data_IF_574149278407
#
_entry.id   IF_574149278407
#
_cell.length_a   1.000
_cell.length_b   1.000
_cell.length_c   1.000
_cell.angle_alpha   90.00
_cell.angle_beta   90.00
_cell.angle_gamma   90.00
#
_symmetry.space_group_name_H-M   'P 1'
#
loop_
_entity.id
_entity.type
_entity.pdbx_description
1 polymer ?
2 non-polymer ?
3 non-polymer ?
4 non-polymer ?
5 water ?
#
# COMPACT_ATOMS: atom_id res chain seq x y z
N UNK A 17 12.27 5.39 -32.52
CA UNK A 17 13.36 4.58 -32.01
C UNK A 17 13.08 4.00 -30.63
N UNK A 18 14.07 4.07 -29.74
CA UNK A 18 13.92 3.58 -28.38
C UNK A 18 13.46 4.70 -27.46
N UNK A 19 12.33 4.47 -26.80
CA UNK A 19 11.68 5.52 -26.04
C UNK A 19 12.07 5.46 -24.58
N UNK A 20 12.36 6.61 -24.02
CA UNK A 20 12.71 6.68 -22.63
C UNK A 20 11.47 7.04 -21.84
N UNK A 21 11.34 6.51 -20.63
CA UNK A 21 10.18 6.81 -19.80
C UNK A 21 10.46 6.71 -18.30
N UNK A 22 9.73 7.49 -17.52
CA UNK A 22 9.87 7.49 -16.07
C UNK A 22 8.52 7.56 -15.38
N UNK A 23 8.21 6.55 -14.57
CA UNK A 23 7.01 6.60 -13.76
C UNK A 23 7.29 7.01 -12.34
N UNK A 24 6.54 8.01 -11.86
CA UNK A 24 6.59 8.44 -10.47
C UNK A 24 5.49 7.73 -9.70
N UNK A 26 4.27 7.50 -6.38
CA UNK A 26 3.36 8.19 -5.46
C UNK A 26 2.18 8.91 -6.16
N UNK A 27 2.46 9.44 -7.36
CA UNK A 27 1.47 10.25 -8.06
C UNK A 27 0.90 9.53 -9.28
N UNK A 28 1.67 8.58 -9.80
CA UNK A 28 1.31 7.88 -11.01
C UNK A 28 1.60 8.74 -12.23
N UNK A 29 2.23 9.88 -11.97
CA UNK A 29 2.60 10.81 -13.02
C UNK A 29 3.60 10.12 -13.93
N UNK A 30 3.47 10.31 -15.23
CA UNK A 30 4.29 9.58 -16.18
C UNK A 30 4.95 10.52 -17.18
N UNK A 31 6.22 10.24 -17.46
CA UNK A 31 7.02 11.07 -18.34
C UNK A 31 7.45 10.27 -19.57
N UNK A 32 7.27 10.87 -20.75
CA UNK A 32 7.49 10.14 -21.99
C UNK A 32 8.34 10.86 -23.03
N UNK A 33 9.44 10.22 -23.41
CA UNK A 33 10.19 10.53 -24.61
C UNK A 33 9.24 10.70 -25.80
N UNK A 34 9.56 11.63 -26.69
CA UNK A 34 8.84 11.73 -27.94
C UNK A 34 8.85 10.36 -28.63
N UNK A 35 9.93 9.61 -28.41
CA UNK A 35 10.04 8.28 -29.00
C UNK A 35 8.85 7.44 -28.56
N UNK A 36 8.51 7.55 -27.28
CA UNK A 36 7.41 6.74 -26.75
C UNK A 36 6.07 7.09 -27.40
N UNK A 37 5.78 8.37 -27.56
CA UNK A 37 4.55 8.79 -28.22
C UNK A 37 4.44 8.21 -29.62
N UNK A 38 5.50 8.32 -30.41
CA UNK A 38 5.53 7.75 -31.75
C UNK A 38 5.13 6.28 -31.70
N UNK A 39 5.62 5.59 -30.69
CA UNK A 39 5.36 4.17 -30.54
C UNK A 39 3.90 3.89 -30.19
N UNK A 40 3.35 4.68 -29.28
CA UNK A 40 2.00 4.45 -28.80
C UNK A 40 0.96 5.05 -29.74
N UNK A 41 1.44 5.96 -30.61
CA UNK A 41 0.60 6.67 -31.56
C UNK A 41 -0.10 7.86 -30.92
N UNK A 42 0.44 8.31 -29.79
CA UNK A 42 -0.15 9.39 -29.03
C UNK A 42 0.43 10.75 -29.41
N UNK A 43 -0.14 11.82 -28.90
CA UNK A 43 0.34 13.13 -29.33
C UNK A 43 0.99 13.94 -28.21
N UNK A 44 2.28 14.20 -28.40
CA UNK A 44 3.15 14.82 -27.40
C UNK A 44 2.50 15.99 -26.70
N UNK A 45 2.11 16.99 -27.49
CA UNK A 45 1.68 18.27 -26.94
C UNK A 45 0.40 18.18 -26.13
N UNK A 46 -0.33 17.08 -26.28
CA UNK A 46 -1.67 17.05 -25.71
C UNK A 46 -1.94 15.89 -24.79
N UNK A 47 -1.42 14.73 -25.16
CA UNK A 47 -1.73 13.51 -24.45
C UNK A 47 -1.10 13.48 -23.06
N UNK A 48 -1.91 13.61 -22.01
CA UNK A 48 -1.39 13.61 -20.64
C UNK A 48 -1.14 12.19 -20.14
N UNK A 49 0.11 11.89 -19.84
CA UNK A 49 0.53 10.52 -19.55
C UNK A 49 0.49 10.21 -18.06
N UNK A 50 -0.25 9.16 -17.73
CA UNK A 50 -0.36 8.66 -16.37
C UNK A 50 -0.36 7.16 -16.47
N UNK A 51 -0.17 6.51 -15.34
CA UNK A 51 -0.10 5.06 -15.34
C UNK A 51 -1.43 4.52 -15.83
N UNK A 52 -2.51 5.06 -15.28
CA UNK A 52 -3.85 4.62 -15.65
C UNK A 52 -4.10 4.81 -17.15
N UNK A 53 -3.67 5.95 -17.67
CA UNK A 53 -3.78 6.21 -19.10
C UNK A 53 -2.93 5.23 -19.91
N UNK A 54 -1.70 5.00 -19.48
CA UNK A 54 -0.86 4.02 -20.15
C UNK A 54 -1.59 2.68 -20.33
N UNK A 55 -2.25 2.21 -19.27
CA UNK A 55 -2.90 0.89 -19.27
C UNK A 55 -4.08 0.80 -20.23
N UNK A 56 -4.52 1.94 -20.76
CA UNK A 56 -5.65 1.92 -21.70
C UNK A 56 -5.13 1.66 -23.10
N UNK A 57 -3.87 2.03 -23.33
CA UNK A 57 -3.18 1.69 -24.58
C UNK A 57 -2.79 0.22 -24.58
N UNK A 58 -2.72 -0.40 -23.41
CA UNK A 58 -2.25 -1.76 -23.38
C UNK A 58 -3.34 -2.65 -23.94
N UNK A 59 -2.96 -3.54 -24.85
CA UNK A 59 -3.92 -4.48 -25.36
C UNK A 59 -4.65 -5.14 -24.22
N UNK A 60 -5.98 -5.26 -24.36
CA UNK A 60 -6.90 -5.77 -23.35
C UNK A 60 -6.58 -7.19 -22.95
N UNK A 61 -6.10 -7.98 -23.91
CA UNK A 61 -5.71 -9.36 -23.63
C UNK A 61 -4.43 -9.36 -22.77
N UNK A 62 -3.75 -8.22 -22.69
CA UNK A 62 -2.44 -8.13 -22.05
C UNK A 62 -2.45 -7.35 -20.75
N UNK A 63 -3.45 -6.50 -20.58
CA UNK A 63 -3.52 -5.61 -19.43
C UNK A 63 -3.28 -6.33 -18.11
N UNK A 64 -3.93 -7.46 -17.93
CA UNK A 64 -3.90 -8.18 -16.66
C UNK A 64 -2.56 -8.87 -16.38
N UNK A 65 -1.98 -9.45 -17.43
CA UNK A 65 -0.68 -10.12 -17.30
C UNK A 65 0.41 -9.12 -16.98
N UNK A 66 0.33 -7.95 -17.59
CA UNK A 66 1.35 -6.93 -17.39
C UNK A 66 1.30 -6.40 -15.97
N UNK A 67 0.11 -6.27 -15.39
CA UNK A 67 0.04 -5.85 -14.01
C UNK A 67 0.66 -6.89 -13.08
N UNK A 68 0.40 -8.17 -13.33
CA UNK A 68 0.92 -9.22 -12.46
C UNK A 68 2.44 -9.36 -12.60
N UNK A 69 2.95 -9.13 -13.81
CA UNK A 69 4.39 -9.23 -14.05
C UNK A 69 5.13 -8.07 -13.38
N UNK A 70 4.61 -6.86 -13.53
CA UNK A 70 5.15 -5.73 -12.78
C UNK A 70 5.20 -6.08 -11.29
N UNK A 71 4.04 -6.41 -10.73
CA UNK A 71 3.96 -6.69 -9.31
C UNK A 71 4.92 -7.78 -8.87
N UNK A 72 4.98 -8.86 -9.64
CA UNK A 72 5.86 -9.97 -9.29
C UNK A 72 7.32 -9.49 -9.18
N UNK A 73 7.73 -8.69 -10.13
CA UNK A 73 9.12 -8.26 -10.19
C UNK A 73 9.40 -7.13 -9.20
N UNK A 74 8.39 -6.34 -8.91
CA UNK A 74 8.60 -5.14 -8.11
C UNK A 74 8.23 -5.29 -6.62
N UNK A 75 7.26 -6.14 -6.31
CA UNK A 75 6.78 -6.31 -4.94
C UNK A 75 7.11 -7.71 -4.43
N UNK A 76 7.37 -8.62 -5.36
CA UNK A 76 7.55 -10.01 -5.02
C UNK A 76 8.96 -10.35 -4.66
N UNK A 77 9.15 -11.62 -4.35
CA UNK A 77 10.41 -12.21 -3.97
C UNK A 77 11.44 -12.24 -5.10
N UNK A 78 12.55 -11.51 -4.93
CA UNK A 78 13.67 -11.66 -5.86
C UNK A 78 14.87 -12.22 -5.09
N UNK A 79 14.92 -13.55 -5.00
CA UNK A 79 15.95 -14.28 -4.25
C UNK A 79 17.39 -13.88 -4.63
N UNK A 80 18.36 -14.43 -3.90
CA UNK A 80 19.79 -14.21 -4.17
C UNK A 80 20.69 -14.85 -3.14
N UNK A 81 21.96 -15.03 -3.51
CA UNK A 81 22.94 -15.68 -2.67
C UNK A 81 24.05 -14.77 -2.18
N UNK A 82 24.47 -15.01 -0.95
CA UNK A 82 25.67 -14.41 -0.41
C UNK A 82 26.51 -15.50 0.24
N UNK A 83 27.79 -15.57 -0.15
CA UNK A 83 28.76 -16.42 0.57
C UNK A 83 29.60 -15.55 1.50
N UNK A 84 29.91 -16.08 2.68
CA UNK A 84 30.77 -15.35 3.59
C UNK A 84 31.34 -16.32 4.62
N UNK A 85 32.42 -15.90 5.26
CA UNK A 85 33.04 -16.70 6.29
C UNK A 85 32.54 -16.25 7.65
N UNK A 86 32.37 -17.19 8.57
CA UNK A 86 32.08 -16.83 9.95
C UNK A 86 33.20 -17.31 10.87
N UNK A 87 33.17 -16.86 12.11
CA UNK A 87 34.16 -17.23 13.09
C UNK A 87 33.44 -17.86 14.28
N UNK A 88 33.59 -19.17 14.43
CA UNK A 88 33.09 -19.86 15.60
C UNK A 88 33.73 -19.20 16.82
N UNK A 89 33.15 -19.43 18.01
CA UNK A 89 33.79 -18.87 19.20
C UNK A 89 35.17 -19.48 19.43
N UNK A 90 35.38 -20.72 19.01
CA UNK A 90 36.67 -21.38 19.20
C UNK A 90 37.68 -21.04 18.10
N UNK A 91 37.48 -19.89 17.45
CA UNK A 91 38.39 -19.41 16.42
C UNK A 91 38.24 -20.12 15.08
N UNK A 92 37.43 -21.16 15.05
CA UNK A 92 37.20 -21.90 13.82
C UNK A 92 36.55 -21.02 12.77
N UNK A 93 36.98 -21.14 11.53
CA UNK A 93 36.43 -20.31 10.47
C UNK A 93 35.67 -21.14 9.44
N UNK A 94 34.38 -20.84 9.27
CA UNK A 94 33.53 -21.58 8.34
C UNK A 94 33.14 -20.74 7.13
N UNK A 95 33.14 -21.37 5.97
CA UNK A 95 32.56 -20.80 4.75
C UNK A 95 31.08 -21.18 4.69
N UNK A 96 30.20 -20.19 4.72
CA UNK A 96 28.77 -20.47 4.60
C UNK A 96 28.23 -20.00 3.27
N UNK A 97 27.09 -20.58 2.89
CA UNK A 97 26.29 -20.07 1.78
C UNK A 97 24.94 -19.63 2.34
N UNK A 98 24.57 -18.38 2.07
CA UNK A 98 23.29 -17.87 2.52
C UNK A 98 22.35 -17.66 1.34
N UNK A 99 21.20 -18.32 1.37
CA UNK A 99 20.16 -18.08 0.36
C UNK A 99 19.15 -17.08 0.92
N UNK A 100 19.02 -15.94 0.25
CA UNK A 100 18.17 -14.86 0.74
C UNK A 100 16.86 -14.68 -0.03
N UNK A 101 15.74 -14.64 0.69
CA UNK A 101 14.45 -14.23 0.11
C UNK A 101 13.96 -12.92 0.73
N UNK A 102 13.29 -12.12 -0.08
CA UNK A 102 12.78 -10.81 0.34
C UNK A 102 11.26 -10.84 0.46
N UNK A 103 10.75 -10.32 1.56
CA UNK A 103 9.31 -10.30 1.79
C UNK A 103 8.84 -8.87 1.95
N UNK A 104 8.18 -8.35 0.92
CA UNK A 104 7.73 -6.96 0.98
C UNK A 104 6.25 -6.87 1.28
N UNK A 105 5.88 -5.82 2.00
CA UNK A 105 4.48 -5.55 2.24
C UNK A 105 3.96 -4.77 1.04
N UNK A 106 2.68 -4.44 1.07
CA UNK A 106 2.04 -3.68 0.01
C UNK A 106 2.87 -2.46 -0.44
N UNK A 107 3.28 -1.65 0.53
CA UNK A 107 4.05 -0.43 0.29
C UNK A 107 5.33 -0.64 -0.52
N UNK A 108 5.91 -1.84 -0.42
CA UNK A 108 7.17 -2.12 -1.09
C UNK A 108 8.31 -2.21 -0.10
N UNK A 109 8.06 -1.78 1.13
CA UNK A 109 9.06 -1.82 2.17
C UNK A 109 9.31 -3.24 2.67
N UNK A 110 10.57 -3.58 2.93
CA UNK A 110 10.86 -4.92 3.37
C UNK A 110 10.15 -5.16 4.68
N UNK A 111 9.41 -6.25 4.73
CA UNK A 111 8.72 -6.62 5.94
C UNK A 111 9.70 -7.50 6.68
N UNK A 112 10.25 -8.46 5.96
CA UNK A 112 11.29 -9.29 6.50
C UNK A 112 12.06 -9.99 5.41
N UNK A 113 13.26 -10.46 5.75
CA UNK A 113 14.03 -11.30 4.85
C UNK A 113 14.02 -12.66 5.51
N UNK A 114 14.23 -13.71 4.73
CA UNK A 114 14.30 -15.03 5.33
C UNK A 114 15.08 -15.97 4.44
N UNK A 115 15.45 -17.13 4.98
CA UNK A 115 16.19 -18.09 4.19
C UNK A 115 17.03 -19.11 4.93
N UNK A 116 17.96 -19.69 4.21
CA UNK A 116 18.73 -20.81 4.69
C UNK A 116 20.16 -20.38 4.80
N UNK A 117 20.94 -21.15 5.54
CA UNK A 117 22.37 -20.92 5.61
C UNK A 117 23.04 -22.29 5.60
N UNK A 118 23.95 -22.48 4.67
CA UNK A 118 24.59 -23.78 4.50
C UNK A 118 26.07 -23.72 4.81
N UNK A 119 26.53 -24.59 5.70
CA UNK A 119 27.95 -24.65 6.04
C UNK A 119 28.71 -25.41 4.96
N UNK A 121 32.16 -25.45 4.59
CA UNK A 121 33.59 -25.65 4.92
C UNK A 121 34.18 -27.01 4.48
N UNK A 122 33.32 -27.98 4.17
CA UNK A 122 33.77 -29.31 3.71
C UNK A 122 35.08 -29.30 2.91
N UNK B 15 26.82 -33.45 12.53
CA UNK B 15 26.27 -32.40 11.68
C UNK B 15 24.79 -32.18 11.97
N UNK B 16 24.37 -30.91 12.02
CA UNK B 16 22.97 -30.56 12.29
C UNK B 16 22.23 -30.18 11.01
N UNK B 17 22.97 -30.07 9.90
CA UNK B 17 22.38 -29.83 8.60
C UNK B 17 22.06 -28.37 8.30
N UNK B 18 21.17 -28.17 7.32
CA UNK B 18 20.74 -26.85 6.87
C UNK B 18 20.17 -26.02 8.02
N UNK B 19 20.45 -24.72 8.01
CA UNK B 19 19.84 -23.83 8.98
C UNK B 19 18.88 -22.88 8.29
N UNK B 20 17.81 -22.51 8.96
CA UNK B 20 16.91 -21.51 8.40
C UNK B 20 16.66 -20.37 9.38
N UNK B 21 16.42 -19.19 8.83
CA UNK B 21 16.43 -17.96 9.60
C UNK B 21 15.47 -16.92 9.04
N UNK B 22 14.94 -16.08 9.93
CA UNK B 22 14.12 -14.94 9.53
C UNK B 22 14.61 -13.64 10.18
N UNK B 23 14.76 -12.59 9.38
CA UNK B 23 15.11 -11.28 9.91
C UNK B 23 13.95 -10.29 9.83
N UNK B 24 13.32 -10.04 10.97
CA UNK B 24 12.26 -9.06 11.04
C UNK B 24 12.83 -7.65 10.92
N UNK B 26 11.02 -4.47 11.14
CA UNK B 26 10.47 -3.56 12.12
C UNK B 26 11.05 -3.88 13.47
N UNK B 27 10.95 -5.15 13.81
CA UNK B 27 11.35 -5.68 15.10
C UNK B 27 12.88 -5.73 15.22
N UNK B 28 13.56 -5.93 14.09
CA UNK B 28 14.99 -6.14 14.07
C UNK B 28 15.31 -7.54 14.59
N UNK B 29 14.28 -8.22 15.08
CA UNK B 29 14.43 -9.54 15.68
C UNK B 29 14.97 -10.52 14.64
N UNK B 30 15.90 -11.36 15.05
CA UNK B 30 16.44 -12.37 14.15
C UNK B 30 16.14 -13.78 14.67
N UNK B 31 15.34 -14.53 13.93
CA UNK B 31 14.96 -15.88 14.37
C UNK B 31 15.90 -16.93 13.80
N UNK B 32 16.49 -17.73 14.67
CA UNK B 32 17.34 -18.82 14.24
C UNK B 32 16.78 -20.16 14.65
N UNK B 33 16.83 -21.14 13.73
CA UNK B 33 16.59 -22.52 14.12
C UNK B 33 17.83 -22.99 14.85
N UNK B 34 17.70 -23.97 15.73
CA UNK B 34 18.86 -24.48 16.46
C UNK B 34 19.93 -24.95 15.48
N UNK B 35 19.52 -25.24 14.25
CA UNK B 35 20.45 -25.68 13.23
C UNK B 35 21.44 -24.58 12.83
N UNK B 36 21.00 -23.33 12.87
CA UNK B 36 21.86 -22.19 12.58
C UNK B 36 22.85 -21.98 13.72
N UNK B 37 22.30 -21.80 14.93
CA UNK B 37 23.09 -21.73 16.13
C UNK B 37 24.21 -22.75 16.12
N UNK B 38 23.94 -23.89 15.51
CA UNK B 38 24.90 -24.98 15.47
C UNK B 38 26.01 -24.67 14.49
N UNK B 39 25.69 -24.08 13.34
CA UNK B 39 26.75 -23.79 12.39
C UNK B 39 27.55 -22.57 12.85
N UNK B 40 26.93 -21.73 13.67
CA UNK B 40 27.61 -20.55 14.21
C UNK B 40 28.42 -20.81 15.48
N UNK B 41 28.16 -21.95 16.12
CA UNK B 41 28.78 -22.30 17.38
C UNK B 41 28.26 -21.47 18.53
N UNK B 42 26.99 -21.08 18.47
CA UNK B 42 26.40 -20.23 19.49
C UNK B 42 25.32 -20.93 20.29
N UNK B 43 24.86 -20.26 21.34
CA UNK B 43 23.81 -20.79 22.18
C UNK B 43 22.52 -20.03 21.93
N UNK B 44 21.45 -20.78 21.68
CA UNK B 44 20.13 -20.22 21.54
C UNK B 44 19.83 -19.29 22.71
N UNK B 45 20.06 -19.80 23.92
CA UNK B 45 19.65 -19.14 25.14
C UNK B 45 20.41 -17.84 25.44
N UNK B 46 21.55 -17.65 24.78
CA UNK B 46 22.48 -16.62 25.20
C UNK B 46 22.92 -15.70 24.08
N UNK B 47 22.46 -15.97 22.87
CA UNK B 47 22.87 -15.17 21.75
C UNK B 47 21.83 -14.09 21.44
N UNK B 48 22.30 -12.86 21.32
CA UNK B 48 21.44 -11.68 21.20
C UNK B 48 20.35 -11.75 20.14
N UNK B 49 20.55 -12.55 19.10
CA UNK B 49 19.59 -12.64 17.98
C UNK B 49 19.23 -11.28 17.39
N UNK B 50 20.23 -10.58 16.86
CA UNK B 50 20.02 -9.31 16.15
C UNK B 50 20.91 -9.30 14.92
N UNK B 51 20.63 -8.39 13.98
CA UNK B 51 21.48 -8.33 12.80
C UNK B 51 22.93 -7.95 13.15
N UNK B 52 23.13 -6.98 14.04
CA UNK B 52 24.48 -6.60 14.43
C UNK B 52 25.20 -7.83 15.00
N UNK B 53 24.53 -8.54 15.90
CA UNK B 53 25.13 -9.72 16.53
C UNK B 53 25.67 -10.63 15.46
N UNK B 54 24.90 -10.75 14.38
CA UNK B 54 25.29 -11.59 13.27
C UNK B 54 26.59 -11.08 12.66
N UNK B 55 26.70 -9.76 12.51
CA UNK B 55 27.86 -9.20 11.84
C UNK B 55 29.13 -9.33 12.69
N UNK B 56 28.97 -9.30 14.01
CA UNK B 56 30.08 -9.54 14.95
C UNK B 56 30.62 -10.97 14.82
N UNK B 57 29.83 -11.86 14.23
CA UNK B 57 30.22 -13.28 14.07
C UNK B 57 30.75 -13.55 12.67
N UNK B 58 30.68 -12.53 11.82
CA UNK B 58 31.11 -12.65 10.43
C UNK B 58 32.55 -12.20 10.31
N UNK B 59 33.36 -12.97 9.57
CA UNK B 59 34.76 -12.61 9.34
C UNK B 59 34.90 -11.13 9.07
N UNK B 60 35.81 -10.47 9.79
CA UNK B 60 36.03 -9.04 9.63
C UNK B 60 36.33 -8.65 8.19
N UNK B 61 37.03 -9.51 7.44
CA UNK B 61 37.41 -9.18 6.07
C UNK B 61 36.22 -9.26 5.10
N UNK B 62 35.05 -9.67 5.60
CA UNK B 62 33.91 -9.90 4.73
C UNK B 62 32.70 -8.99 5.01
N UNK B 63 32.69 -8.32 6.16
CA UNK B 63 31.49 -7.60 6.60
C UNK B 63 31.01 -6.46 5.70
N UNK B 64 31.94 -5.68 5.16
CA UNK B 64 31.56 -4.59 4.28
C UNK B 64 30.95 -5.15 3.01
N UNK B 65 31.66 -6.11 2.41
CA UNK B 65 31.23 -6.73 1.16
C UNK B 65 29.79 -7.22 1.27
N UNK B 66 29.56 -8.05 2.27
CA UNK B 66 28.23 -8.60 2.52
C UNK B 66 27.19 -7.49 2.68
N UNK B 67 27.50 -6.50 3.52
CA UNK B 67 26.58 -5.38 3.65
C UNK B 67 26.19 -4.81 2.30
N UNK B 68 27.18 -4.57 1.45
CA UNK B 68 26.93 -4.03 0.12
C UNK B 68 26.10 -4.98 -0.74
N UNK B 69 26.40 -6.27 -0.69
CA UNK B 69 25.71 -7.24 -1.54
C UNK B 69 24.25 -7.37 -1.14
N UNK B 70 23.98 -7.29 0.16
CA UNK B 70 22.61 -7.28 0.65
C UNK B 70 21.94 -6.05 0.09
N UNK B 71 22.49 -4.89 0.45
CA UNK B 71 21.90 -3.62 0.04
C UNK B 71 21.70 -3.59 -1.45
N UNK B 72 22.61 -4.18 -2.20
CA UNK B 72 22.49 -4.18 -3.65
C UNK B 72 21.27 -4.99 -4.12
N UNK B 73 20.94 -6.06 -3.40
CA UNK B 73 19.87 -6.95 -3.79
C UNK B 73 18.50 -6.50 -3.25
N UNK B 74 18.49 -6.10 -1.99
CA UNK B 74 17.26 -5.66 -1.34
C UNK B 74 16.83 -4.26 -1.81
N UNK B 75 17.81 -3.42 -2.14
CA UNK B 75 17.55 -2.00 -2.35
C UNK B 75 18.02 -1.46 -3.69
N UNK B 76 18.85 -2.24 -4.39
CA UNK B 76 19.40 -1.80 -5.65
C UNK B 76 18.40 -1.95 -6.79
N UNK B 77 18.74 -1.40 -7.94
CA UNK B 77 17.92 -1.60 -9.12
C UNK B 77 17.99 -3.08 -9.52
N UNK B 78 16.84 -3.66 -9.81
CA UNK B 78 16.77 -5.03 -10.26
C UNK B 78 15.97 -5.05 -11.55
N UNK B 79 16.64 -4.74 -12.67
CA UNK B 79 15.90 -4.44 -13.90
C UNK B 79 15.20 -5.69 -14.45
N UNK B 80 14.23 -5.50 -15.33
CA UNK B 80 13.54 -6.62 -15.96
C UNK B 80 12.79 -6.23 -17.22
N UNK B 81 12.40 -7.25 -17.97
CA UNK B 81 11.68 -7.06 -19.22
C UNK B 81 10.20 -7.40 -19.08
N UNK B 82 9.40 -6.77 -19.94
CA UNK B 82 8.00 -7.12 -20.14
C UNK B 82 7.63 -6.97 -21.61
N UNK B 83 6.97 -7.98 -22.17
CA UNK B 83 6.43 -7.89 -23.52
C UNK B 83 4.92 -7.75 -23.45
N UNK B 84 4.36 -6.96 -24.36
CA UNK B 84 2.93 -6.81 -24.43
C UNK B 84 2.56 -6.01 -25.67
N UNK B 85 1.36 -6.28 -26.18
CA UNK B 85 0.85 -5.51 -27.30
C UNK B 85 0.21 -4.24 -26.78
N UNK B 86 0.32 -3.18 -27.57
CA UNK B 86 -0.50 -2.00 -27.33
C UNK B 86 -1.41 -1.83 -28.53
N UNK B 87 -2.37 -0.95 -28.39
CA UNK B 87 -3.25 -0.64 -29.48
C UNK B 87 -3.25 0.87 -29.71
N UNK B 88 -2.70 1.28 -30.86
CA UNK B 88 -2.62 2.68 -31.20
C UNK B 88 -4.02 3.28 -31.39
N UNK B 89 -4.14 4.59 -31.16
CA UNK B 89 -5.33 5.39 -31.47
C UNK B 89 -5.85 5.16 -32.88
N UNK B 90 -4.96 4.89 -33.84
CA UNK B 90 -5.34 4.66 -35.22
C UNK B 90 -5.77 3.21 -35.49
N UNK B 91 -6.00 2.45 -34.43
CA UNK B 91 -6.50 1.10 -34.55
C UNK B 91 -5.42 0.07 -34.79
N UNK B 92 -4.17 0.51 -34.90
CA UNK B 92 -3.07 -0.41 -35.20
C UNK B 92 -2.48 -1.11 -33.98
N UNK B 93 -2.23 -2.41 -34.12
CA UNK B 93 -1.69 -3.23 -33.04
C UNK B 93 -0.16 -3.40 -33.05
N UNK B 94 0.47 -3.16 -31.91
CA UNK B 94 1.93 -3.16 -31.83
C UNK B 94 2.46 -4.04 -30.71
N UNK B 95 3.51 -4.80 -31.01
CA UNK B 95 4.22 -5.57 -29.99
C UNK B 95 5.38 -4.77 -29.37
N UNK B 96 5.36 -4.62 -28.06
CA UNK B 96 6.41 -3.84 -27.38
C UNK B 96 7.35 -4.66 -26.46
N UNK B 97 8.62 -4.27 -26.46
CA UNK B 97 9.55 -4.75 -25.43
C UNK B 97 9.89 -3.60 -24.49
N UNK B 98 9.76 -3.83 -23.19
CA UNK B 98 9.90 -2.77 -22.22
C UNK B 98 10.90 -3.16 -21.15
N UNK B 99 11.92 -2.34 -20.98
CA UNK B 99 12.88 -2.64 -19.94
C UNK B 99 12.59 -1.77 -18.72
N UNK B 100 12.47 -2.42 -17.57
CA UNK B 100 12.13 -1.73 -16.33
C UNK B 100 13.29 -1.71 -15.37
N UNK B 101 13.47 -0.56 -14.73
CA UNK B 101 14.46 -0.35 -13.70
C UNK B 101 13.73 0.19 -12.50
N UNK B 102 14.02 -0.32 -11.31
CA UNK B 102 13.39 0.17 -10.10
C UNK B 102 14.31 1.08 -9.32
N UNK B 103 13.76 2.09 -8.69
CA UNK B 103 14.55 3.03 -7.90
C UNK B 103 13.85 3.24 -6.57
N UNK B 104 14.47 2.74 -5.50
CA UNK B 104 13.83 2.73 -4.19
C UNK B 104 14.31 3.88 -3.33
N UNK B 105 13.63 4.08 -2.21
CA UNK B 105 14.06 5.01 -1.21
C UNK B 105 14.73 4.15 -0.17
N UNK B 106 15.56 4.74 0.69
CA UNK B 106 16.28 3.98 1.70
C UNK B 106 15.33 3.02 2.44
N UNK B 107 14.05 3.41 2.43
CA UNK B 107 12.96 2.66 3.07
C UNK B 107 12.55 1.35 2.36
N UNK B 108 12.82 1.27 1.05
CA UNK B 108 12.44 0.11 0.25
C UNK B 108 11.30 0.50 -0.69
N UNK B 109 10.49 1.44 -0.22
CA UNK B 109 9.45 2.07 -1.02
C UNK B 109 9.97 2.43 -2.40
N UNK B 110 9.24 2.06 -3.44
CA UNK B 110 9.70 2.39 -4.78
C UNK B 110 9.34 3.82 -5.14
N UNK B 111 10.37 4.61 -5.42
CA UNK B 111 10.21 6.02 -5.74
C UNK B 111 9.79 6.20 -7.21
N UNK B 112 10.58 5.62 -8.11
CA UNK B 112 10.31 5.67 -9.53
C UNK B 112 10.65 4.35 -10.16
N UNK B 113 9.93 4.02 -11.22
CA UNK B 113 10.41 3.03 -12.16
C UNK B 113 10.85 3.86 -13.34
N UNK B 114 11.60 3.26 -14.25
CA UNK B 114 12.07 3.98 -15.42
C UNK B 114 12.69 3.01 -16.42
N UNK B 115 12.71 3.40 -17.69
CA UNK B 115 13.25 2.53 -18.70
C UNK B 115 12.92 2.85 -20.14
N UNK B 116 12.82 1.80 -20.94
CA UNK B 116 12.75 1.98 -22.37
C UNK B 116 11.71 1.05 -22.97
N UNK B 117 11.19 1.44 -24.11
CA UNK B 117 10.26 0.61 -24.85
C UNK B 117 10.71 0.51 -26.28
N UNK B 118 10.68 -0.70 -26.81
CA UNK B 118 11.00 -0.92 -28.20
C UNK B 118 9.79 -1.54 -28.89
N UNK B 119 9.37 -0.91 -29.98
CA UNK B 119 8.36 -1.47 -30.86
C UNK B 119 9.10 -2.50 -31.72
N UNK B 121 7.21 -4.82 -33.39
CA UNK B 121 6.29 -5.12 -34.47
C UNK B 121 7.05 -5.20 -35.78
N UNK B 122 6.84 -6.30 -36.50
CA UNK B 122 7.56 -6.57 -37.72
C UNK B 122 6.97 -5.81 -38.91
N UNK C 16 -12.15 28.27 26.19
CA UNK C 16 -12.35 27.53 24.95
C UNK C 16 -11.35 27.95 23.87
N UNK C 17 -10.07 27.81 24.19
CA UNK C 17 -9.00 28.10 23.25
C UNK C 17 -8.60 26.88 22.45
N UNK C 18 -9.37 26.58 21.41
CA UNK C 18 -9.20 25.35 20.63
C UNK C 18 -8.46 25.61 19.32
N UNK C 19 -7.63 24.64 18.93
CA UNK C 19 -6.72 24.81 17.81
C UNK C 19 -7.12 24.09 16.53
N UNK C 20 -6.74 24.69 15.41
CA UNK C 20 -7.10 24.15 14.11
C UNK C 20 -5.88 23.80 13.31
N UNK C 21 -5.98 22.74 12.51
CA UNK C 21 -4.85 22.27 11.75
C UNK C 21 -5.29 21.59 10.46
N UNK C 22 -4.47 21.76 9.44
CA UNK C 22 -4.64 21.02 8.21
C UNK C 22 -3.32 20.33 7.85
N UNK C 23 -3.43 19.09 7.40
CA UNK C 23 -2.30 18.40 6.79
C UNK C 23 -2.54 18.18 5.28
N UNK C 24 -1.76 18.88 4.46
CA UNK C 24 -1.81 18.73 3.02
C UNK C 24 -0.93 17.57 2.59
N UNK C 26 -0.09 16.03 -0.19
CA UNK C 26 0.84 16.01 -1.32
C UNK C 26 2.06 16.83 -0.99
N UNK C 27 1.81 18.00 -0.41
CA UNK C 27 2.88 18.87 0.03
C UNK C 27 3.63 18.23 1.20
N UNK C 28 2.87 17.68 2.12
CA UNK C 28 3.44 17.22 3.38
C UNK C 28 3.48 18.37 4.37
N UNK C 29 3.02 19.55 3.94
CA UNK C 29 2.98 20.69 4.83
C UNK C 29 1.86 20.59 5.87
N UNK C 30 2.21 20.89 7.11
CA UNK C 30 1.26 20.88 8.21
C UNK C 30 0.99 22.33 8.61
N UNK C 31 -0.28 22.73 8.60
CA UNK C 31 -0.63 24.11 8.90
C UNK C 31 -1.30 24.21 10.26
N UNK C 32 -0.85 25.15 11.06
CA UNK C 32 -1.36 25.26 12.43
C UNK C 32 -1.94 26.60 12.79
N UNK C 33 -3.05 26.55 13.50
CA UNK C 33 -3.61 27.71 14.18
C UNK C 33 -2.59 28.16 15.23
N UNK C 34 -2.64 29.43 15.64
CA UNK C 34 -1.77 29.89 16.70
C UNK C 34 -2.04 29.06 17.94
N UNK C 35 -3.30 28.74 18.15
CA UNK C 35 -3.74 27.98 19.31
C UNK C 35 -2.97 26.67 19.46
N UNK C 36 -2.66 26.03 18.33
CA UNK C 36 -1.93 24.78 18.33
C UNK C 36 -0.51 24.97 18.88
N UNK C 37 0.23 25.92 18.30
CA UNK C 37 1.56 26.22 18.82
C UNK C 37 1.47 26.44 20.31
N UNK C 38 0.59 27.33 20.70
CA UNK C 38 0.37 27.63 22.10
C UNK C 38 0.15 26.35 22.92
N UNK C 39 -0.56 25.38 22.36
CA UNK C 39 -0.74 24.11 23.04
C UNK C 39 0.53 23.26 23.07
N UNK C 40 1.26 23.28 21.96
CA UNK C 40 2.44 22.44 21.83
C UNK C 40 3.65 23.16 22.43
N UNK C 41 3.43 24.40 22.86
CA UNK C 41 4.49 25.27 23.35
C UNK C 41 5.52 25.52 22.26
N UNK C 42 5.06 25.52 21.02
CA UNK C 42 5.96 25.55 19.88
C UNK C 42 6.02 26.93 19.21
N UNK C 43 6.97 27.11 18.29
CA UNK C 43 7.26 28.42 17.71
C UNK C 43 6.86 28.51 16.25
N UNK C 44 5.82 29.29 15.98
CA UNK C 44 5.37 29.51 14.62
C UNK C 44 6.58 29.72 13.71
N UNK C 45 7.50 30.57 14.17
CA UNK C 45 8.71 30.85 13.41
C UNK C 45 9.55 29.60 13.16
N UNK C 46 9.94 28.93 14.24
CA UNK C 46 10.88 27.81 14.16
C UNK C 46 10.31 26.49 13.63
N UNK C 47 9.01 26.27 13.83
CA UNK C 47 8.43 24.95 13.57
C UNK C 47 8.40 24.52 12.09
N UNK C 48 8.69 23.23 11.88
CA UNK C 48 8.94 22.67 10.55
C UNK C 48 7.70 22.33 9.74
N UNK C 49 6.51 22.67 10.23
CA UNK C 49 5.29 22.51 9.45
C UNK C 49 5.28 21.21 8.62
N UNK C 50 5.40 20.08 9.29
CA UNK C 50 5.31 18.77 8.66
C UNK C 50 4.80 17.74 9.66
N UNK C 51 4.20 16.69 9.14
CA UNK C 51 3.72 15.61 9.98
C UNK C 51 4.86 14.98 10.81
N UNK C 52 5.99 14.76 10.15
CA UNK C 52 7.11 14.16 10.85
C UNK C 52 7.50 14.99 12.07
N UNK C 53 7.59 16.31 11.89
CA UNK C 53 7.98 17.20 13.00
C UNK C 53 6.97 17.11 14.13
N UNK C 54 5.70 17.02 13.75
CA UNK C 54 4.64 16.91 14.72
C UNK C 54 4.82 15.67 15.59
N UNK C 55 5.27 14.59 14.96
CA UNK C 55 5.48 13.36 15.69
C UNK C 55 6.62 13.46 16.70
N UNK C 56 7.48 14.47 16.55
CA UNK C 56 8.63 14.62 17.46
C UNK C 56 8.18 15.24 18.76
N UNK C 57 6.98 15.84 18.75
CA UNK C 57 6.46 16.45 19.95
C UNK C 57 5.54 15.46 20.64
N UNK C 58 5.24 14.38 19.93
CA UNK C 58 4.35 13.38 20.47
C UNK C 58 5.16 12.52 21.41
N UNK C 59 4.62 12.33 22.60
CA UNK C 59 5.23 11.42 23.54
C UNK C 59 5.62 10.11 22.86
N UNK C 60 6.85 9.65 23.13
CA UNK C 60 7.46 8.48 22.53
C UNK C 60 6.63 7.23 22.68
N UNK C 61 6.01 7.05 23.84
CA UNK C 61 5.23 5.84 24.12
C UNK C 61 3.87 5.88 23.42
N UNK C 62 3.59 6.94 22.66
CA UNK C 62 2.26 7.10 22.05
C UNK C 62 2.29 7.11 20.54
N UNK C 63 3.45 7.36 19.94
CA UNK C 63 3.55 7.64 18.50
C UNK C 63 3.19 6.45 17.63
N UNK C 64 3.63 5.26 18.02
CA UNK C 64 3.36 4.09 17.19
C UNK C 64 1.85 3.85 17.10
N UNK C 65 1.23 3.74 18.27
CA UNK C 65 -0.21 3.62 18.36
C UNK C 65 -0.93 4.64 17.45
N UNK C 66 -0.61 5.92 17.64
CA UNK C 66 -1.29 6.99 16.92
C UNK C 66 -1.25 6.80 15.41
N UNK C 67 -0.07 6.49 14.88
CA UNK C 67 0.06 6.20 13.45
C UNK C 67 -0.90 5.09 13.05
N UNK C 68 -1.06 4.08 13.88
CA UNK C 68 -1.96 2.97 13.56
C UNK C 68 -3.42 3.37 13.61
N UNK C 69 -3.78 4.30 14.50
CA UNK C 69 -5.18 4.72 14.62
C UNK C 69 -5.57 5.56 13.42
N UNK C 70 -4.66 6.45 13.04
CA UNK C 70 -4.79 7.21 11.82
C UNK C 70 -5.05 6.23 10.67
N UNK C 71 -4.14 5.29 10.48
CA UNK C 71 -4.30 4.29 9.43
C UNK C 71 -5.62 3.56 9.50
N UNK C 72 -5.97 3.07 10.68
CA UNK C 72 -7.19 2.30 10.81
C UNK C 72 -8.41 3.07 10.36
N UNK C 73 -8.34 4.40 10.42
CA UNK C 73 -9.48 5.22 10.03
C UNK C 73 -9.40 5.70 8.59
N UNK C 74 -8.19 5.74 8.04
CA UNK C 74 -8.00 6.25 6.70
C UNK C 74 -8.07 5.14 5.67
N UNK C 75 -7.43 4.02 5.98
CA UNK C 75 -7.43 2.90 5.03
C UNK C 75 -8.30 1.79 5.55
N UNK C 76 -8.82 1.94 6.77
CA UNK C 76 -9.55 0.87 7.40
C UNK C 76 -10.96 0.76 6.85
N UNK C 77 -11.57 -0.39 7.07
CA UNK C 77 -12.96 -0.60 6.68
C UNK C 77 -13.88 0.06 7.70
N UNK C 78 -14.80 0.90 7.24
CA UNK C 78 -15.83 1.44 8.12
C UNK C 78 -17.22 1.16 7.56
N UNK C 79 -17.81 0.03 7.97
CA UNK C 79 -19.09 -0.58 7.56
C UNK C 79 -20.31 0.31 7.78
N UNK C 80 -21.19 0.36 6.78
CA UNK C 80 -22.45 1.06 6.94
C UNK C 80 -23.62 0.26 6.39
N UNK C 81 -24.81 0.52 6.91
CA UNK C 81 -26.02 -0.09 6.39
C UNK C 81 -26.62 0.84 5.34
N UNK C 82 -27.36 0.25 4.40
CA UNK C 82 -28.18 1.02 3.48
C UNK C 82 -29.49 0.27 3.27
N UNK C 83 -30.61 0.96 3.46
CA UNK C 83 -31.93 0.36 3.18
C UNK C 83 -32.50 0.83 1.85
N UNK C 84 -33.03 -0.09 1.06
CA UNK C 84 -33.75 0.31 -0.15
C UNK C 84 -34.74 -0.76 -0.60
N UNK C 85 -35.70 -0.32 -1.43
CA UNK C 85 -36.61 -1.27 -2.06
C UNK C 85 -36.03 -1.72 -3.38
N UNK C 86 -36.37 -2.94 -3.75
CA UNK C 86 -36.00 -3.52 -5.03
C UNK C 86 -37.29 -3.78 -5.79
N UNK C 87 -37.23 -3.74 -7.12
CA UNK C 87 -38.33 -4.28 -7.91
C UNK C 87 -37.86 -5.54 -8.63
N UNK C 88 -38.34 -6.70 -8.21
CA UNK C 88 -37.93 -7.95 -8.83
C UNK C 88 -38.44 -7.92 -10.26
N UNK C 89 -37.76 -8.67 -11.14
CA UNK C 89 -38.17 -8.66 -12.54
C UNK C 89 -39.63 -9.08 -12.65
N UNK C 90 -40.13 -9.84 -11.68
CA UNK C 90 -41.49 -10.37 -11.68
C UNK C 90 -42.53 -9.40 -11.14
N UNK C 91 -42.14 -8.14 -10.95
CA UNK C 91 -43.07 -7.11 -10.50
C UNK C 91 -43.18 -6.95 -8.98
N UNK C 92 -42.46 -7.81 -8.25
CA UNK C 92 -42.54 -7.82 -6.79
C UNK C 92 -41.57 -6.81 -6.18
N UNK C 93 -42.05 -6.02 -5.23
CA UNK C 93 -41.24 -4.99 -4.59
C UNK C 93 -40.74 -5.45 -3.22
N UNK C 94 -39.43 -5.36 -2.99
CA UNK C 94 -38.83 -5.92 -1.77
C UNK C 94 -38.09 -4.87 -0.98
N UNK C 95 -38.14 -4.97 0.34
CA UNK C 95 -37.27 -4.14 1.16
C UNK C 95 -36.02 -4.91 1.50
N UNK C 96 -34.88 -4.34 1.13
CA UNK C 96 -33.60 -4.96 1.46
C UNK C 96 -32.89 -4.08 2.46
N UNK C 97 -32.10 -4.73 3.32
CA UNK C 97 -31.09 -4.05 4.12
C UNK C 97 -29.74 -4.54 3.60
N UNK C 98 -28.90 -3.60 3.21
CA UNK C 98 -27.61 -3.92 2.63
C UNK C 98 -26.48 -3.46 3.53
N UNK C 99 -25.64 -4.40 3.92
CA UNK C 99 -24.48 -4.11 4.76
C UNK C 99 -23.24 -3.96 3.87
N UNK C 100 -22.56 -2.82 3.98
CA UNK C 100 -21.42 -2.51 3.11
C UNK C 100 -20.10 -2.44 3.85
N UNK C 101 -19.06 -2.98 3.22
CA UNK C 101 -17.70 -2.86 3.73
C UNK C 101 -16.83 -2.25 2.64
N UNK C 102 -15.80 -1.48 3.03
CA UNK C 102 -14.88 -0.86 2.07
C UNK C 102 -13.46 -1.41 2.20
N UNK C 103 -12.83 -1.73 1.05
CA UNK C 103 -11.46 -2.26 1.03
C UNK C 103 -10.50 -1.36 0.24
N UNK C 104 -9.81 -0.47 0.94
CA UNK C 104 -8.97 0.55 0.29
C UNK C 104 -7.56 0.04 0.02
N UNK C 105 -6.79 0.81 -0.76
CA UNK C 105 -5.41 0.45 -1.05
C UNK C 105 -4.50 1.29 -0.18
N UNK C 106 -3.19 1.17 -0.38
CA UNK C 106 -2.25 2.02 0.34
C UNK C 106 -2.69 3.47 0.22
N UNK C 107 -2.92 3.89 -1.01
CA UNK C 107 -3.49 5.21 -1.31
C UNK C 107 -4.68 5.61 -0.43
N UNK C 108 -5.58 4.65 -0.19
CA UNK C 108 -6.86 4.94 0.45
C UNK C 108 -7.96 4.83 -0.59
N UNK C 109 -7.54 4.47 -1.80
CA UNK C 109 -8.41 4.36 -2.96
C UNK C 109 -9.05 2.98 -3.04
N UNK C 110 -10.38 2.97 -3.26
CA UNK C 110 -11.14 1.72 -3.21
C UNK C 110 -10.71 0.74 -4.28
N UNK C 111 -10.47 -0.50 -3.87
CA UNK C 111 -10.19 -1.55 -4.83
C UNK C 111 -11.50 -2.26 -5.07
N UNK C 112 -12.29 -2.35 -4.01
CA UNK C 112 -13.61 -2.95 -4.10
C UNK C 112 -14.44 -2.80 -2.83
N UNK C 113 -15.76 -2.69 -3.00
CA UNK C 113 -16.71 -2.73 -1.90
C UNK C 113 -17.27 -4.12 -1.81
N UNK C 114 -17.51 -4.58 -0.59
CA UNK C 114 -18.14 -5.89 -0.42
C UNK C 114 -19.12 -5.86 0.72
N UNK C 115 -20.06 -6.78 0.69
CA UNK C 115 -20.99 -6.88 1.80
C UNK C 115 -22.08 -7.92 1.70
N UNK C 116 -23.09 -7.70 2.53
CA UNK C 116 -24.22 -8.58 2.60
C UNK C 116 -25.49 -7.82 2.25
N UNK C 117 -26.52 -8.58 1.90
CA UNK C 117 -27.86 -8.02 1.75
C UNK C 117 -28.90 -9.03 2.22
N UNK C 118 -29.91 -8.55 2.92
CA UNK C 118 -31.00 -9.42 3.33
C UNK C 118 -32.33 -8.83 2.88
N UNK C 119 -33.36 -9.67 2.77
CA UNK C 119 -34.68 -9.19 2.42
C UNK C 119 -35.56 -9.11 3.66
N UNK C 121 -38.55 -7.98 3.72
CA UNK C 121 -39.93 -7.82 3.30
C UNK C 121 -40.92 -8.40 4.32
N UNK C 122 -41.79 -7.52 4.81
CA UNK C 122 -42.66 -7.79 5.95
C UNK C 122 -43.81 -6.78 6.04
N UNK C 123 -44.98 -7.27 6.49
CA UNK C 123 -46.17 -6.43 6.65
C UNK C 123 -46.16 -5.69 7.98
N UNK D 18 -29.32 -15.17 3.08
CA UNK D 18 -28.34 -14.08 3.12
C UNK D 18 -27.36 -14.17 1.95
N UNK D 19 -27.15 -13.03 1.30
CA UNK D 19 -26.38 -12.99 0.07
C UNK D 19 -25.13 -12.16 0.15
N UNK D 20 -24.16 -12.52 -0.69
CA UNK D 20 -22.87 -11.86 -0.68
C UNK D 20 -22.59 -11.18 -1.99
N UNK D 21 -21.88 -10.06 -1.93
CA UNK D 21 -21.55 -9.34 -3.14
C UNK D 21 -20.22 -8.59 -3.05
N UNK D 22 -19.59 -8.38 -4.20
CA UNK D 22 -18.40 -7.54 -4.29
C UNK D 22 -18.49 -6.70 -5.56
N UNK D 23 -18.26 -5.40 -5.42
CA UNK D 23 -18.13 -4.53 -6.57
C UNK D 23 -16.64 -4.23 -6.71
N UNK D 24 -16.04 -4.63 -7.82
CA UNK D 24 -14.65 -4.28 -8.08
C UNK D 24 -14.56 -2.93 -8.76
N UNK D 26 -12.39 -1.10 -10.19
CA UNK D 26 -11.73 -0.91 -11.47
C UNK D 26 -12.50 -1.70 -12.51
N UNK D 27 -12.40 -3.01 -12.39
CA UNK D 27 -13.18 -3.95 -13.18
C UNK D 27 -14.60 -3.43 -13.47
N UNK D 28 -15.17 -2.68 -12.54
CA UNK D 28 -16.54 -2.23 -12.65
C UNK D 28 -17.48 -3.39 -12.40
N UNK D 29 -16.93 -4.59 -12.58
CA UNK D 29 -17.66 -5.83 -12.41
C UNK D 29 -18.29 -6.00 -11.03
N UNK D 30 -19.60 -6.25 -11.04
CA UNK D 30 -20.35 -6.61 -9.84
C UNK D 30 -20.30 -8.12 -9.69
N UNK D 31 -20.32 -8.61 -8.45
CA UNK D 31 -20.16 -10.04 -8.21
C UNK D 31 -21.22 -10.49 -7.18
N UNK D 32 -21.95 -11.54 -7.49
CA UNK D 32 -23.11 -11.90 -6.69
C UNK D 32 -23.14 -13.36 -6.25
N UNK D 33 -23.49 -13.56 -4.98
CA UNK D 33 -23.84 -14.87 -4.47
C UNK D 33 -25.14 -15.28 -5.16
N UNK D 34 -25.41 -16.59 -5.26
CA UNK D 34 -26.68 -17.01 -5.84
C UNK D 34 -27.80 -16.54 -4.95
N UNK D 35 -27.55 -16.52 -3.65
CA UNK D 35 -28.52 -16.01 -2.71
C UNK D 35 -28.98 -14.63 -3.19
N UNK D 36 -28.04 -13.85 -3.70
CA UNK D 36 -28.35 -12.50 -4.16
C UNK D 36 -29.36 -12.54 -5.31
N UNK D 37 -29.02 -13.28 -6.35
CA UNK D 37 -29.93 -13.47 -7.49
C UNK D 37 -31.32 -13.86 -7.01
N UNK D 38 -31.37 -14.79 -6.06
CA UNK D 38 -32.66 -15.22 -5.53
C UNK D 38 -33.35 -14.00 -4.92
N UNK D 39 -32.56 -13.13 -4.29
CA UNK D 39 -33.14 -11.94 -3.69
C UNK D 39 -33.73 -10.99 -4.74
N UNK D 40 -32.92 -10.64 -5.74
CA UNK D 40 -33.40 -9.72 -6.79
C UNK D 40 -34.31 -10.37 -7.82
N UNK D 41 -34.30 -11.69 -7.87
CA UNK D 41 -35.15 -12.42 -8.81
C UNK D 41 -34.53 -12.57 -10.19
N UNK D 42 -33.25 -12.88 -10.22
CA UNK D 42 -32.54 -12.94 -11.50
C UNK D 42 -31.74 -14.23 -11.65
N UNK D 43 -30.93 -14.33 -12.71
CA UNK D 43 -30.11 -15.50 -12.98
C UNK D 43 -28.70 -15.11 -13.44
N UNK D 44 -27.70 -15.88 -13.00
CA UNK D 44 -26.30 -15.56 -13.25
C UNK D 44 -25.99 -15.34 -14.73
N UNK D 45 -26.61 -16.16 -15.59
CA UNK D 45 -26.39 -16.08 -17.02
C UNK D 45 -26.98 -14.80 -17.58
N UNK D 46 -28.21 -14.51 -17.18
CA UNK D 46 -28.93 -13.36 -17.72
C UNK D 46 -28.44 -12.01 -17.16
N UNK D 47 -28.11 -11.99 -15.87
CA UNK D 47 -27.80 -10.71 -15.22
C UNK D 47 -26.44 -10.12 -15.61
N UNK D 48 -26.45 -8.81 -15.83
CA UNK D 48 -25.31 -8.06 -16.33
C UNK D 48 -24.13 -7.96 -15.33
N UNK D 49 -24.44 -8.07 -14.05
CA UNK D 49 -23.43 -7.91 -13.01
C UNK D 49 -22.58 -6.65 -13.22
N UNK D 50 -23.23 -5.52 -13.44
CA UNK D 50 -22.54 -4.24 -13.38
C UNK D 50 -23.24 -3.44 -12.30
N UNK D 51 -22.68 -2.28 -11.96
CA UNK D 51 -23.33 -1.42 -11.01
C UNK D 51 -24.63 -0.88 -11.62
N UNK D 52 -24.56 -0.46 -12.87
CA UNK D 52 -25.75 -0.01 -13.56
C UNK D 52 -26.83 -1.08 -13.43
N UNK D 53 -26.46 -2.32 -13.75
CA UNK D 53 -27.41 -3.42 -13.73
C UNK D 53 -28.13 -3.52 -12.40
N UNK D 54 -27.43 -3.18 -11.33
CA UNK D 54 -28.03 -3.29 -10.01
C UNK D 54 -28.99 -2.14 -9.79
N UNK D 55 -28.65 -0.98 -10.33
CA UNK D 55 -29.53 0.16 -10.15
C UNK D 55 -30.85 0.06 -10.94
N UNK D 56 -30.80 -0.59 -12.10
CA UNK D 56 -32.00 -0.93 -12.85
C UNK D 56 -32.97 -1.69 -11.95
N UNK D 57 -32.45 -2.37 -10.94
CA UNK D 57 -33.29 -3.21 -10.10
C UNK D 57 -33.74 -2.50 -8.83
N UNK D 58 -33.10 -1.37 -8.53
CA UNK D 58 -33.50 -0.54 -7.39
C UNK D 58 -34.81 0.17 -7.70
N UNK D 59 -35.61 0.42 -6.67
CA UNK D 59 -36.87 1.12 -6.84
C UNK D 59 -36.59 2.56 -7.25
N UNK D 60 -37.28 3.04 -8.29
CA UNK D 60 -37.11 4.41 -8.80
C UNK D 60 -37.03 5.48 -7.71
N UNK D 61 -37.85 5.36 -6.68
CA UNK D 61 -37.90 6.38 -5.62
C UNK D 61 -36.73 6.29 -4.64
N UNK D 62 -35.81 5.37 -4.91
CA UNK D 62 -34.72 5.11 -3.99
C UNK D 62 -33.38 5.30 -4.69
N UNK D 63 -33.34 4.98 -5.96
CA UNK D 63 -32.09 5.02 -6.70
C UNK D 63 -31.20 6.21 -6.33
N UNK D 64 -31.71 7.42 -6.54
CA UNK D 64 -30.90 8.63 -6.40
C UNK D 64 -30.38 8.82 -4.99
N UNK D 65 -31.18 8.39 -4.02
CA UNK D 65 -30.82 8.56 -2.63
C UNK D 65 -29.83 7.50 -2.14
N UNK D 66 -29.93 6.31 -2.70
CA UNK D 66 -28.95 5.28 -2.46
C UNK D 66 -27.61 5.73 -3.03
N UNK D 67 -27.64 6.30 -4.23
CA UNK D 67 -26.41 6.81 -4.81
C UNK D 67 -25.78 7.79 -3.85
N UNK D 68 -26.60 8.66 -3.26
CA UNK D 68 -26.05 9.66 -2.36
C UNK D 68 -25.59 9.03 -1.05
N UNK D 69 -26.39 8.13 -0.49
CA UNK D 69 -25.98 7.47 0.76
C UNK D 69 -24.64 6.76 0.58
N UNK D 70 -24.45 6.15 -0.58
CA UNK D 70 -23.20 5.47 -0.89
C UNK D 70 -22.02 6.45 -0.93
N UNK D 71 -22.18 7.56 -1.64
CA UNK D 71 -21.11 8.54 -1.74
C UNK D 71 -20.81 9.21 -0.40
N UNK D 72 -21.87 9.46 0.37
CA UNK D 72 -21.73 10.12 1.66
C UNK D 72 -20.92 9.27 2.66
N UNK D 73 -20.84 7.97 2.40
CA UNK D 73 -20.18 7.04 3.30
C UNK D 73 -18.83 6.60 2.72
N UNK D 74 -18.78 6.44 1.40
CA UNK D 74 -17.58 5.93 0.76
C UNK D 74 -16.59 7.07 0.54
N UNK D 75 -17.10 8.29 0.48
CA UNK D 75 -16.27 9.45 0.18
C UNK D 75 -16.39 10.50 1.26
N UNK D 76 -17.46 10.41 2.02
CA UNK D 76 -17.77 11.43 3.00
C UNK D 76 -16.77 11.55 4.12
N UNK D 77 -16.59 12.78 4.58
CA UNK D 77 -15.82 13.06 5.77
C UNK D 77 -16.38 12.25 6.95
N UNK D 78 -15.66 11.23 7.39
CA UNK D 78 -16.09 10.42 8.54
C UNK D 78 -15.16 10.65 9.73
N UNK D 79 -15.45 11.70 10.52
CA UNK D 79 -14.63 12.20 11.62
C UNK D 79 -14.23 11.14 12.64
N UNK D 80 -13.18 11.44 13.41
CA UNK D 80 -12.74 10.57 14.49
C UNK D 80 -11.73 11.25 15.40
N UNK D 81 -11.78 10.85 16.67
CA UNK D 81 -10.94 11.44 17.70
C UNK D 81 -9.72 10.56 17.95
N UNK D 82 -8.58 11.21 18.17
CA UNK D 82 -7.40 10.50 18.66
C UNK D 82 -6.89 11.20 19.91
N UNK D 83 -6.60 10.41 20.94
CA UNK D 83 -6.07 10.93 22.21
C UNK D 83 -4.60 10.55 22.34
N UNK D 84 -3.74 11.56 22.44
CA UNK D 84 -2.32 11.27 22.59
C UNK D 84 -1.63 12.28 23.52
N UNK D 85 -0.44 11.90 24.01
CA UNK D 85 0.35 12.77 24.88
C UNK D 85 1.36 13.57 24.11
N UNK D 86 1.57 14.79 24.58
CA UNK D 86 2.52 15.71 23.99
C UNK D 86 3.61 16.04 25.01
N UNK D 87 4.81 16.36 24.54
CA UNK D 87 5.86 16.84 25.42
C UNK D 87 6.30 18.20 24.91
N UNK D 88 6.18 19.23 25.73
CA UNK D 88 6.57 20.58 25.33
C UNK D 88 8.02 20.91 25.70
N UNK D 89 8.57 21.96 25.11
CA UNK D 89 9.96 22.33 25.31
C UNK D 89 10.40 22.28 26.79
N UNK D 90 9.67 22.98 27.66
CA UNK D 90 9.86 22.94 29.10
C UNK D 90 10.03 21.54 29.68
N UNK D 91 9.55 20.53 28.95
CA UNK D 91 9.69 19.16 29.41
C UNK D 91 8.40 18.62 30.00
N UNK D 92 7.38 19.47 30.06
CA UNK D 92 6.11 19.00 30.59
C UNK D 92 5.34 18.20 29.58
N UNK D 93 4.71 17.14 30.06
CA UNK D 93 3.87 16.25 29.23
C UNK D 93 2.43 16.73 29.24
N UNK D 94 1.76 16.67 28.09
CA UNK D 94 0.38 17.16 27.95
C UNK D 94 -0.55 16.16 27.28
N UNK D 95 -1.73 15.92 27.87
CA UNK D 95 -2.76 15.07 27.26
C UNK D 95 -3.59 15.82 26.22
N UNK D 96 -3.54 15.40 24.97
CA UNK D 96 -4.32 16.08 23.94
C UNK D 96 -5.53 15.30 23.45
N UNK D 97 -6.56 16.02 23.01
CA UNK D 97 -7.70 15.40 22.33
C UNK D 97 -7.81 16.01 20.95
N UNK D 98 -7.65 15.17 19.94
CA UNK D 98 -7.55 15.61 18.57
C UNK D 98 -8.76 15.15 17.76
N UNK D 99 -9.36 16.05 17.00
CA UNK D 99 -10.46 15.64 16.13
C UNK D 99 -10.05 15.59 14.66
N UNK D 100 -10.26 14.43 14.04
CA UNK D 100 -9.74 14.14 12.71
C UNK D 100 -10.79 14.06 11.63
N UNK D 101 -10.59 14.80 10.54
CA UNK D 101 -11.48 14.75 9.37
C UNK D 101 -10.70 14.28 8.15
N UNK D 102 -11.21 13.26 7.46
CA UNK D 102 -10.59 12.81 6.22
C UNK D 102 -11.20 13.56 5.06
N UNK D 103 -10.38 13.92 4.09
CA UNK D 103 -10.88 14.53 2.86
C UNK D 103 -10.27 13.82 1.66
N UNK D 104 -11.13 13.27 0.80
CA UNK D 104 -10.66 12.44 -0.30
C UNK D 104 -10.99 12.99 -1.69
N UNK D 105 -10.14 12.65 -2.65
CA UNK D 105 -10.44 12.81 -4.05
C UNK D 105 -11.42 11.70 -4.39
N UNK D 106 -12.23 11.89 -5.42
CA UNK D 106 -13.28 10.93 -5.77
C UNK D 106 -12.81 9.47 -5.69
N UNK D 107 -11.64 9.21 -6.27
CA UNK D 107 -11.04 7.87 -6.25
C UNK D 107 -10.95 7.26 -4.84
N UNK D 108 -11.07 8.09 -3.82
CA UNK D 108 -10.92 7.62 -2.45
C UNK D 108 -9.53 7.91 -1.90
N UNK D 109 -8.62 8.29 -2.80
CA UNK D 109 -7.30 8.77 -2.42
C UNK D 109 -7.41 9.93 -1.44
N UNK D 110 -6.65 9.84 -0.34
CA UNK D 110 -6.76 10.84 0.72
C UNK D 110 -6.02 12.12 0.39
N UNK D 111 -6.69 13.25 0.59
CA UNK D 111 -6.26 14.54 0.10
C UNK D 111 -5.60 15.36 1.19
N UNK D 112 -6.26 15.36 2.33
CA UNK D 112 -5.93 16.20 3.47
C UNK D 112 -6.52 15.52 4.68
N UNK D 113 -5.87 15.73 5.80
CA UNK D 113 -6.51 15.48 7.07
C UNK D 113 -6.58 16.85 7.67
N UNK D 114 -7.63 17.12 8.41
CA UNK D 114 -7.78 18.41 9.04
C UNK D 114 -8.58 18.20 10.29
N UNK D 115 -8.56 19.17 11.18
CA UNK D 115 -9.31 19.02 12.40
C UNK D 115 -8.94 20.04 13.46
N UNK D 116 -9.30 19.71 14.69
CA UNK D 116 -8.96 20.53 15.84
C UNK D 116 -8.16 19.69 16.82
N UNK D 117 -7.58 20.35 17.80
CA UNK D 117 -6.82 19.68 18.83
C UNK D 117 -7.08 20.44 20.11
N UNK D 118 -7.22 19.72 21.21
CA UNK D 118 -7.52 20.35 22.49
C UNK D 118 -6.58 19.88 23.61
N UNK D 119 -6.16 20.81 24.44
CA UNK D 119 -5.38 20.48 25.62
C UNK D 119 -6.35 20.19 26.75
N UNK D 121 -5.65 18.88 29.74
CA UNK D 121 -4.97 18.72 31.02
C UNK D 121 -5.59 19.59 32.13
N UNK D 122 -6.84 19.31 32.47
CA UNK D 122 -7.57 20.08 33.48
C UNK D 122 -8.70 19.25 34.08
#
# INVERSE_FOLDING_TARGET
SNAXAEKLLHTAESDAGIGSWVLHXESGRLEWSQAVHDIFGTDSATFDATEDAYFQRVHPDDRARVRRELDRHVLGDRPFDVEYRIVRPDGQVRELLERNHIQRQASGQVDHLWGTVIDXTEHKQ
SNAXAEKLLHTAESDAGIGSWVLHXESGRLEWSQAVHDIFGTDSATFDATEDAYFQRVHPDDRARVRRELDRHVLGDRPFDVEYRIVRPDGQVRELLERNHIQRQASGQVDHLWGTVIDXTEHKQ
SNAXAEKLLHTAESDAGIGSWVLHXESGRLEWSQAVHDIFGTDSATFDATEDAYFQRVHPDDRARVRRELDRHVLGDRPFDVEYRIVRPDGQVRELLERNHIQRQASGQVDHLWGTVIDXTEHKQ
SNAXAEKLLHTAESDAGIGSWVLHXESGRLEWSQAVHDIFGTDSATFDATEDAYFQRVHPDDRARVRRELDRHVLGDRPFDVEYRIVRPDGQVRELLERNHIQRQASGQVDHLWGTVIDXTEHKQ
#
